data_IF_273443101120
#
_entry.id   IF_273443101120
#
_cell.length_a   1.000
_cell.length_b   1.000
_cell.length_c   1.000
_cell.angle_alpha   90.00
_cell.angle_beta   90.00
_cell.angle_gamma   90.00
#
_symmetry.space_group_name_H-M   'P 1'
#
loop_
_entity.id
_entity.type
_entity.pdbx_description
1 polymer ?
#
# COMPACT_ATOMS: atom_id res chain seq x y z
N UNK A 1 -14.98 114.53 15.80
CA UNK A 1 -16.14 113.21 15.43
C UNK A 1 -15.44 112.13 14.38
N UNK A 2 -14.25 111.23 14.51
CA UNK A 2 -13.73 110.54 13.59
C UNK A 2 -13.06 109.08 13.84
N UNK A 3 -12.65 109.17 14.93
CA UNK A 3 -11.63 107.89 15.38
C UNK A 3 -12.73 106.33 15.84
N UNK A 4 -13.60 106.60 16.22
CA UNK A 4 -14.87 106.03 16.84
C UNK A 4 -15.50 105.09 15.92
N UNK A 5 -15.10 105.30 14.55
CA UNK A 5 -15.76 104.22 13.57
C UNK A 5 -14.76 103.60 12.84
N UNK A 6 -13.44 104.10 13.08
CA UNK A 6 -12.32 102.91 12.29
C UNK A 6 -11.96 102.13 13.53
N UNK A 7 -12.59 101.73 14.33
CA UNK A 7 -12.03 100.82 15.31
C UNK A 7 -13.13 99.90 14.92
N UNK A 8 -14.17 99.78 14.90
CA UNK A 8 -15.29 99.23 14.28
C UNK A 8 -15.63 98.71 13.24
N UNK A 9 -14.53 99.24 12.41
CA UNK A 9 -14.63 98.48 10.83
C UNK A 9 -13.51 97.47 11.30
N UNK A 10 -12.59 97.76 12.02
CA UNK A 10 -11.56 96.43 12.03
C UNK A 10 -12.28 95.64 12.50
N UNK A 11 -12.83 95.90 13.45
CA UNK A 11 -13.58 94.57 14.56
C UNK A 11 -14.72 93.64 13.20
N UNK A 12 -15.25 94.88 12.55
CA UNK A 12 -16.09 94.19 11.55
C UNK A 12 -14.96 93.03 10.41
N UNK A 13 -14.07 93.66 10.08
CA UNK A 13 -13.24 93.32 9.08
C UNK A 13 -12.66 91.72 9.57
N UNK A 14 -12.08 91.77 10.70
CA UNK A 14 -11.31 90.40 10.93
C UNK A 14 -12.26 89.68 11.21
N UNK A 15 -13.59 89.94 12.24
CA UNK A 15 -15.14 88.98 12.02
C UNK A 15 -15.15 88.59 10.53
N UNK A 16 -15.30 89.55 9.76
CA UNK A 16 -15.40 88.99 8.58
C UNK A 16 -14.38 87.76 7.87
N UNK A 17 -13.12 88.46 8.04
CA UNK A 17 -11.95 87.22 7.83
C UNK A 17 -12.07 86.12 8.27
N UNK A 18 -12.24 85.99 9.62
CA UNK A 18 -12.53 85.07 10.62
C UNK A 18 -13.70 83.82 9.88
N UNK A 19 -14.65 84.57 9.51
CA UNK A 19 -15.95 83.80 8.94
C UNK A 19 -15.60 83.40 7.91
N UNK A 20 -15.03 84.13 7.14
CA UNK A 20 -14.36 83.55 5.36
C UNK A 20 -13.74 82.24 5.30
N UNK A 21 -12.67 81.88 6.86
CA UNK A 21 -11.60 81.50 7.00
C UNK A 21 -12.37 80.12 7.51
N UNK A 22 -13.27 80.26 8.22
CA UNK A 22 -14.18 78.99 8.53
C UNK A 22 -14.98 78.46 7.41
N UNK A 23 -15.87 79.47 7.06
CA UNK A 23 -16.67 78.93 5.84
C UNK A 23 -15.85 78.46 4.65
N UNK A 24 -14.40 78.66 4.12
CA UNK A 24 -13.56 77.92 3.18
C UNK A 24 -12.89 76.75 3.47
N UNK A 25 -13.21 76.39 5.29
CA UNK A 25 -12.51 74.98 5.62
C UNK A 25 -13.10 73.73 4.92
N UNK A 26 -12.68 72.99 4.18
CA UNK A 26 -13.12 71.86 3.19
C UNK A 26 -14.04 71.13 4.44
N UNK A 27 -14.90 70.74 4.09
CA UNK A 27 -16.05 69.73 4.70
C UNK A 27 -15.23 68.50 4.78
N UNK A 28 -15.03 67.44 5.56
CA UNK A 28 -14.37 66.22 5.58
C UNK A 28 -15.69 65.24 4.85
N UNK A 29 -15.89 64.48 3.75
CA UNK A 29 -16.36 63.71 3.33
C UNK A 29 -16.13 62.45 3.67
N UNK A 30 -17.82 61.98 4.19
CA UNK A 30 -17.46 60.76 5.01
C UNK A 30 -17.60 59.75 4.05
N UNK A 31 -16.80 58.64 4.56
CA UNK A 31 -16.23 57.38 3.57
C UNK A 31 -16.85 56.23 4.55
N UNK A 32 -17.02 55.53 4.07
CA UNK A 32 -17.34 54.07 5.17
C UNK A 32 -16.38 53.13 4.69
N UNK A 33 -15.59 52.54 6.14
CA UNK A 33 -14.47 52.21 6.04
C UNK A 33 -15.10 50.56 7.33
N UNK A 34 -14.47 49.41 7.13
CA UNK A 34 -14.32 48.42 7.61
C UNK A 34 -12.89 48.10 7.99
N UNK A 35 -12.48 47.24 9.22
CA UNK A 35 -11.37 47.11 10.02
C UNK A 35 -11.44 45.35 9.46
N UNK A 36 -10.31 45.36 8.81
CA UNK A 36 -9.84 44.40 8.28
C UNK A 36 -8.93 43.65 9.42
N UNK A 37 -9.63 42.24 9.39
CA UNK A 37 -8.66 41.14 10.22
C UNK A 37 -8.25 39.91 9.65
N UNK A 38 -7.15 39.43 10.11
CA UNK A 38 -6.59 38.15 9.54
C UNK A 38 -7.15 37.17 9.94
N UNK A 39 -8.04 36.25 9.99
CA UNK A 39 -8.53 35.35 10.79
C UNK A 39 -8.24 34.01 9.42
N UNK A 40 -8.71 32.48 10.05
CA UNK A 40 -8.72 31.65 9.38
C UNK A 40 -9.69 31.53 8.21
N UNK A 41 -9.53 31.17 6.88
CA UNK A 41 -10.63 31.21 5.82
C UNK A 41 -10.58 30.02 5.45
N UNK A 42 -11.81 29.42 5.68
CA UNK A 42 -12.20 27.93 5.08
C UNK A 42 -12.64 27.97 3.97
N UNK A 43 -11.82 27.13 2.62
CA UNK A 43 -12.45 27.06 1.34
C UNK A 43 -13.00 25.39 1.48
N UNK A 44 -14.44 25.43 0.82
CA UNK A 44 -14.81 24.20 0.51
C UNK A 44 -14.99 24.05 -0.63
N UNK A 45 -14.59 22.95 -1.65
CA UNK A 45 -15.01 22.56 -2.81
C UNK A 45 -15.95 21.49 -2.30
N UNK A 46 -17.38 21.65 -2.85
CA UNK A 46 -18.36 20.60 -3.18
C UNK A 46 -18.49 19.74 -4.25
N UNK A 47 -18.20 18.47 -3.93
CA UNK A 47 -18.17 17.70 -5.03
C UNK A 47 -18.78 16.20 -4.87
N UNK A 48 -19.40 15.50 -6.04
CA UNK A 48 -20.26 14.24 -5.54
C UNK A 48 -19.39 13.01 -5.33
N UNK A 49 -19.87 12.77 -4.10
CA UNK A 49 -18.85 11.55 -3.86
C UNK A 49 -19.73 10.13 -4.15
N UNK A 50 -19.24 8.63 -4.60
CA UNK A 50 -19.93 7.70 -4.47
C UNK A 50 -19.55 6.73 -3.81
N UNK A 51 -20.43 6.56 -2.60
CA UNK A 51 -20.08 5.13 -1.49
C UNK A 51 -20.23 3.76 -2.07
N UNK A 52 -18.77 3.44 -2.05
CA UNK A 52 -19.00 1.67 -2.60
C UNK A 52 -18.34 1.22 -1.45
N UNK A 53 -19.26 -0.46 -1.46
CA UNK A 53 -18.72 -1.39 -0.87
C UNK A 53 -17.41 -1.66 -0.93
N UNK A 54 -16.66 -1.92 0.59
CA UNK A 54 -15.09 -2.14 0.42
C UNK A 54 -14.71 -3.22 -0.37
N UNK A 55 -15.24 -4.82 -0.17
CA UNK A 55 -15.03 -5.74 0.22
C UNK A 55 -16.03 -6.51 -0.99
N UNK A 56 -16.53 -6.35 -2.04
CA UNK A 56 -17.56 -7.24 -2.63
C UNK A 56 -16.71 -9.21 -2.93
N UNK A 57 -17.31 -10.13 -2.18
CA UNK A 57 -17.29 -11.32 -2.78
C UNK A 57 -18.02 -12.30 -3.33
N UNK A 58 -17.56 -12.65 -4.86
CA UNK A 58 -18.45 -13.51 -5.35
C UNK A 58 -18.11 -15.44 -4.70
N UNK A 59 -19.40 -15.98 -4.31
CA UNK A 59 -18.93 -17.10 -3.57
C UNK A 59 -19.42 -18.48 -4.64
N UNK A 60 -18.85 -19.09 -5.34
CA UNK A 60 -18.73 -20.25 -6.37
C UNK A 60 -18.39 -21.15 -5.79
N UNK A 61 -19.58 -22.53 -6.66
CA UNK A 61 -19.07 -23.84 -6.15
C UNK A 61 -17.99 -24.12 -7.29
N UNK A 62 -17.40 -25.20 -6.63
CA UNK A 62 -15.31 -25.72 -7.69
C UNK A 62 -16.04 -26.81 -8.21
N UNK A 63 -17.13 -27.29 -8.66
CA UNK A 63 -17.58 -28.60 -9.06
C UNK A 63 -19.20 -28.79 -9.44
N UNK A 64 -19.32 -28.53 -10.68
CA UNK A 64 -21.13 -28.75 -11.31
C UNK A 64 -21.57 -30.09 -10.31
N UNK A 65 -23.16 -29.73 -9.63
CA UNK A 65 -24.08 -30.29 -8.78
C UNK A 65 -25.15 -30.18 -8.59
N UNK A 66 -26.27 -30.74 -8.04
CA UNK A 66 -27.58 -30.51 -7.36
C UNK A 66 -27.42 -29.74 -6.25
N UNK A 67 -27.54 -28.25 -5.93
CA UNK A 67 -27.67 -27.75 -4.81
C UNK A 67 -28.96 -28.09 -4.22
N UNK A 68 -28.11 -28.12 -2.92
CA UNK A 68 -29.09 -28.84 -1.65
C UNK A 68 -30.21 -27.81 -0.90
N UNK A 69 -30.79 -28.03 0.14
CA UNK A 69 -31.56 -27.11 0.14
C UNK A 69 -30.69 -26.07 1.52
N UNK A 70 -30.57 -24.67 1.20
CA UNK A 70 -29.81 -24.15 1.79
C UNK A 70 -30.32 -23.30 2.91
N UNK A 71 -30.59 -23.07 4.16
CA UNK A 71 -31.50 -22.42 5.17
C UNK A 71 -31.33 -21.25 5.07
N UNK A 72 -30.19 -20.35 4.35
CA UNK A 72 -30.10 -18.90 4.27
C UNK A 72 -30.97 -18.61 3.12
N UNK A 73 -31.68 -17.01 3.63
CA UNK A 73 -32.52 -16.11 2.60
C UNK A 73 -31.81 -14.65 2.63
N UNK A 74 -31.91 -14.23 1.48
CA UNK A 74 -31.66 -13.38 1.24
C UNK A 74 -31.19 -12.01 1.95
N UNK A 75 -30.28 -11.48 2.06
CA UNK A 75 -29.80 -10.39 3.34
C UNK A 75 -29.69 -11.08 4.90
N UNK A 76 -29.31 -12.24 5.03
CA UNK A 76 -29.31 -13.09 6.39
C UNK A 76 -26.94 -12.32 6.34
N UNK A 77 -26.93 -12.41 7.17
CA UNK A 77 -25.44 -12.26 7.74
C UNK A 77 -24.50 -13.47 7.65
N UNK A 78 -23.97 -13.67 7.13
CA UNK A 78 -22.69 -14.79 7.51
C UNK A 78 -21.87 -14.56 7.75
N UNK A 79 -21.20 -15.32 8.81
CA UNK A 79 -20.30 -15.71 9.51
C UNK A 79 -18.86 -16.61 8.70
N UNK A 80 -17.45 -15.82 8.96
CA UNK A 80 -16.68 -16.51 8.85
C UNK A 80 -16.75 -18.30 8.95
N UNK A 81 -16.13 -18.66 7.64
CA UNK A 81 -16.56 -20.30 7.84
C UNK A 81 -18.02 -20.82 7.86
N UNK A 82 -18.41 -20.25 8.31
CA UNK A 82 -20.51 -20.49 7.91
C UNK A 82 -20.69 -21.54 6.43
N UNK A 83 -21.25 -22.51 7.18
CA UNK A 83 -22.02 -23.34 5.76
C UNK A 83 -22.97 -22.66 5.05
N UNK A 84 -22.95 -22.24 4.14
CA UNK A 84 -23.39 -21.44 3.12
C UNK A 84 -24.67 -22.15 2.04
N UNK A 85 -24.19 -23.45 2.03
CA UNK A 85 -24.79 -24.01 0.58
C UNK A 85 -24.59 -25.60 0.89
N UNK A 86 -25.39 -26.76 0.63
CA UNK A 86 -24.60 -28.13 0.01
C UNK A 86 -24.91 -28.47 -1.16
N UNK A 87 -23.89 -29.26 -1.52
CA UNK A 87 -23.87 -29.49 -3.20
C UNK A 87 -23.87 -30.91 -3.27
N UNK A 88 -24.58 -31.58 -4.31
CA UNK A 88 -24.65 -33.49 -4.04
C UNK A 88 -23.49 -33.00 -5.80
N UNK A 89 -22.18 -33.58 -5.71
CA UNK A 89 -21.74 -33.33 -6.88
C UNK A 89 -22.14 -34.57 -7.91
N UNK A 90 -22.44 -33.76 -9.30
CA UNK A 90 -23.09 -34.63 -10.36
C UNK A 90 -21.75 -35.62 -10.95
N UNK A 91 -22.47 -36.60 -10.95
CA UNK A 91 -21.39 -38.14 -11.33
C UNK A 91 -20.28 -37.84 -12.15
N UNK A 92 -19.24 -37.88 -11.89
CA UNK A 92 -18.55 -37.59 -13.43
C UNK A 92 -18.62 -38.77 -14.18
N UNK A 93 -18.42 -38.48 -15.26
CA UNK A 93 -17.98 -39.31 -16.25
C UNK A 93 -16.40 -40.06 -16.34
N UNK A 94 -17.02 -41.61 -16.08
CA UNK A 94 -15.47 -42.49 -16.15
C UNK A 94 -14.36 -42.04 -17.05
N UNK A 95 -14.65 -41.56 -17.73
CA UNK A 95 -13.28 -40.69 -18.57
C UNK A 95 -12.82 -39.17 -17.65
N UNK A 96 -13.49 -38.42 -17.45
CA UNK A 96 -13.33 -37.35 -16.62
C UNK A 96 -12.88 -37.73 -15.36
N UNK A 97 -13.39 -38.93 -14.55
CA UNK A 97 -12.59 -39.40 -13.79
C UNK A 97 -11.26 -39.88 -13.62
N UNK A 98 -11.26 -40.77 -14.49
CA UNK A 98 -10.01 -41.20 -14.83
C UNK A 98 -8.68 -40.19 -14.96
N UNK A 99 -8.90 -39.16 -15.92
CA UNK A 99 -8.49 -38.19 -15.99
C UNK A 99 -7.79 -37.23 -14.83
N UNK A 100 -8.76 -37.33 -13.38
CA UNK A 100 -8.93 -36.53 -12.37
C UNK A 100 -7.74 -37.12 -11.74
N UNK A 101 -7.69 -38.66 -11.30
CA UNK A 101 -7.06 -39.18 -10.73
C UNK A 101 -5.43 -39.54 -11.75
N UNK A 102 -5.30 -39.69 -13.00
CA UNK A 102 -3.67 -39.66 -13.33
C UNK A 102 -3.40 -38.14 -13.28
N UNK A 103 -4.07 -37.05 -12.93
CA UNK A 103 -4.04 -36.21 -12.72
C UNK A 103 -2.77 -35.58 -11.30
N UNK A 104 -4.04 -36.29 -10.03
CA UNK A 104 -3.42 -36.62 -9.20
C UNK A 104 -1.99 -37.25 -8.76
N UNK A 105 -2.33 -38.22 -9.91
CA UNK A 105 -1.04 -39.80 -9.75
C UNK A 105 0.13 -38.37 -10.50
N UNK A 106 -0.14 -37.76 -11.42
CA UNK A 106 1.31 -36.76 -11.83
C UNK A 106 1.79 -36.03 -10.99
N UNK A 107 0.62 -35.52 -10.51
CA UNK A 107 1.48 -34.22 -9.29
C UNK A 107 2.18 -34.62 -7.87
N UNK A 108 1.26 -36.16 -7.62
CA UNK A 108 2.42 -37.06 -6.41
C UNK A 108 3.35 -37.60 -7.21
N UNK A 109 3.29 -37.89 -8.02
CA UNK A 109 5.16 -38.32 -9.00
C UNK A 109 5.66 -37.15 -8.80
N UNK A 110 5.39 -35.74 -9.51
CA UNK A 110 6.32 -34.30 -9.70
C UNK A 110 6.70 -34.33 -8.10
N UNK A 111 5.71 -34.33 -7.19
CA UNK A 111 6.07 -34.05 -5.81
C UNK A 111 7.14 -34.99 -5.46
N UNK A 112 7.21 -36.29 -5.51
CA UNK A 112 8.07 -37.10 -5.19
C UNK A 112 9.51 -37.00 -6.13
N UNK A 113 9.82 -36.33 -7.11
CA UNK A 113 10.84 -35.99 -7.91
C UNK A 113 11.54 -35.10 -7.03
N UNK A 114 10.75 -33.64 -7.04
CA UNK A 114 11.32 -32.66 -6.39
C UNK A 114 11.82 -32.84 -5.04
N UNK A 115 11.25 -33.65 -4.35
CA UNK A 115 11.92 -34.06 -2.81
C UNK A 115 13.34 -34.58 -3.13
N UNK A 116 13.43 -35.54 -3.91
CA UNK A 116 14.74 -36.45 -4.51
C UNK A 116 15.65 -35.53 -4.78
N UNK A 117 15.47 -34.30 -5.45
CA UNK A 117 16.44 -33.73 -6.08
C UNK A 117 16.61 -32.53 -5.07
N UNK A 118 15.80 -32.28 -4.02
CA UNK A 118 16.25 -31.72 -2.58
C UNK A 118 16.96 -32.19 -1.79
N UNK A 119 16.98 -33.47 -1.34
CA UNK A 119 17.78 -34.62 -1.08
C UNK A 119 18.90 -34.47 -1.54
N UNK A 120 19.35 -34.47 -3.06
CA UNK A 120 20.36 -34.90 -3.64
C UNK A 120 21.21 -33.92 -3.54
N UNK A 121 20.79 -32.56 -3.92
CA UNK A 121 21.57 -31.15 -3.58
C UNK A 121 22.00 -31.16 -1.94
N UNK A 122 20.83 -31.35 -1.24
CA UNK A 122 21.51 -31.12 0.24
C UNK A 122 22.94 -32.33 0.43
N UNK A 123 22.75 -33.33 0.58
CA UNK A 123 23.91 -34.10 0.16
C UNK A 123 25.17 -33.47 -0.38
N UNK A 124 24.91 -32.99 -1.25
CA UNK A 124 26.22 -32.56 -2.25
C UNK A 124 26.39 -30.68 -1.81
N UNK A 125 25.38 -30.24 -1.20
CA UNK A 125 25.97 -28.79 -0.33
C UNK A 125 26.84 -29.50 1.49
N UNK A 126 26.21 -30.95 2.12
CA UNK A 126 27.23 -31.14 3.06
C UNK A 126 28.29 -31.41 2.37
N UNK A 127 28.30 -32.24 1.24
CA UNK A 127 30.11 -32.94 0.86
C UNK A 127 30.50 -31.33 1.09
N UNK A 128 30.41 -30.44 0.24
CA UNK A 128 31.14 -29.58 -0.51
C UNK A 128 31.36 -28.57 0.57
N UNK A 129 30.65 -28.28 1.74
CA UNK A 129 30.70 -27.73 3.24
C UNK A 129 31.96 -28.40 3.72
N UNK A 130 32.09 -29.80 3.87
CA UNK A 130 32.79 -30.65 4.30
C UNK A 130 34.54 -30.69 3.97
N UNK A 131 34.50 -30.59 2.60
CA UNK A 131 35.89 -30.25 1.34
C UNK A 131 36.33 -28.84 1.86
N UNK A 132 35.10 -27.60 1.87
CA UNK A 132 35.47 -26.39 2.29
C UNK A 132 36.38 -26.12 3.92
N UNK A 133 35.69 -27.40 4.60
CA UNK A 133 36.36 -26.84 5.94
C UNK A 133 37.49 -27.68 6.16
N UNK A 134 37.63 -28.84 5.35
CA UNK A 134 39.20 -29.54 5.64
C UNK A 134 40.11 -28.40 4.66
N UNK A 135 39.98 -27.65 3.25
CA UNK A 135 40.64 -26.73 2.97
C UNK A 135 41.22 -25.52 3.92
N UNK A 136 39.79 -24.80 4.39
CA UNK A 136 40.22 -23.70 5.42
C UNK A 136 41.14 -24.34 6.42
N UNK A 137 41.46 -25.67 6.69
CA UNK A 137 42.21 -26.23 7.91
C UNK A 137 43.72 -26.32 7.43
N UNK A 138 43.62 -26.90 6.02
CA UNK A 138 45.06 -26.91 5.31
C UNK A 138 45.50 -25.47 4.98
N UNK A 139 44.75 -24.49 4.80
CA UNK A 139 45.29 -23.47 4.76
C UNK A 139 45.79 -22.21 5.74
N UNK A 140 45.28 -22.65 6.92
CA UNK A 140 46.10 -22.28 8.16
C UNK A 140 47.59 -23.38 8.46
N UNK A 141 47.39 -24.34 7.81
CA UNK A 141 49.01 -24.99 7.81
C UNK A 141 49.57 -24.76 6.61
N UNK A 142 49.09 -23.73 5.69
CA UNK A 142 50.22 -23.76 4.70
C UNK A 142 50.27 -24.29 3.66
N UNK A 143 49.08 -25.92 3.49
CA UNK A 143 49.42 -27.06 2.76
C UNK A 143 48.53 -27.49 2.01
N UNK A 144 47.94 -26.08 1.20
CA UNK A 144 46.94 -26.01 0.20
C UNK A 144 47.09 -24.61 -0.34
N UNK A 145 47.35 -24.53 -1.94
CA UNK A 145 47.38 -23.69 -2.67
C UNK A 145 46.26 -22.42 -2.46
N UNK A 146 46.34 -20.85 -2.85
CA UNK A 146 45.40 -20.03 -2.48
C UNK A 146 44.24 -20.30 -3.74
N UNK A 147 44.61 -20.56 -4.76
CA UNK A 147 43.23 -20.45 -6.17
C UNK A 147 42.51 -22.22 -5.64
N UNK A 148 43.37 -23.04 -5.11
CA UNK A 148 42.43 -24.47 -4.41
C UNK A 148 41.59 -24.41 -3.36
N UNK A 149 42.04 -23.55 -2.40
CA UNK A 149 41.04 -22.77 -1.73
C UNK A 149 39.84 -21.86 -2.00
N UNK A 150 40.09 -21.10 -2.79
CA UNK A 150 39.29 -20.30 -3.08
C UNK A 150 37.95 -20.92 -4.17
N UNK A 151 38.42 -21.87 -5.21
CA UNK A 151 37.55 -23.14 -5.75
C UNK A 151 36.59 -23.73 -5.00
N UNK A 152 37.30 -24.27 -3.97
CA UNK A 152 36.33 -25.18 -2.84
C UNK A 152 35.62 -23.87 -2.06
N UNK A 153 35.63 -22.85 -1.57
CA UNK A 153 35.08 -21.69 -1.50
C UNK A 153 33.82 -21.75 -2.26
N UNK A 154 34.34 -21.41 -3.09
CA UNK A 154 32.88 -21.19 -4.05
C UNK A 154 32.41 -22.46 -5.08
N UNK A 155 32.69 -23.79 -4.49
CA UNK A 155 31.56 -24.80 -4.83
C UNK A 155 30.84 -25.25 -4.13
N UNK A 156 31.77 -24.77 -2.66
CA UNK A 156 30.37 -24.83 -1.07
C UNK A 156 29.43 -23.49 -1.54
N UNK A 157 29.63 -22.07 -2.16
CA UNK A 157 28.81 -21.48 -2.43
C UNK A 157 27.36 -21.87 -3.53
N UNK A 158 28.01 -22.60 -4.30
CA UNK A 158 27.32 -23.11 -5.42
C UNK A 158 26.32 -23.87 -5.26
N UNK A 159 27.07 -25.07 -3.93
CA UNK A 159 26.29 -26.47 -3.72
C UNK A 159 24.88 -25.45 -3.17
N UNK A 160 25.20 -24.45 -1.98
CA UNK A 160 24.25 -23.69 -1.20
C UNK A 160 23.24 -23.33 -1.85
N UNK A 161 23.61 -22.13 -3.62
CA UNK A 161 22.12 -21.73 -4.06
C UNK A 161 21.91 -22.75 -4.41
N UNK A 162 22.33 -24.24 -4.80
CA UNK A 162 21.35 -25.70 -5.67
C UNK A 162 20.48 -26.00 -4.63
N UNK A 163 21.35 -26.06 -3.72
CA UNK A 163 20.05 -26.63 -2.18
C UNK A 163 18.81 -25.73 -2.10
N UNK A 164 19.09 -24.37 -2.39
CA UNK A 164 17.72 -23.21 -1.90
C UNK A 164 16.84 -23.49 -3.19
N UNK A 165 17.59 -23.59 -4.28
CA UNK A 165 16.63 -23.80 -5.47
C UNK A 165 15.44 -24.74 -5.68
N UNK A 166 16.07 -26.25 -4.92
CA UNK A 166 15.91 -27.37 -5.01
C UNK A 166 14.91 -27.51 -3.58
N UNK A 167 14.88 -26.81 -2.80
CA UNK A 167 14.13 -26.35 -1.62
C UNK A 167 12.84 -25.71 -2.18
N UNK A 168 12.98 -24.54 -2.89
CA UNK A 168 11.61 -24.24 -3.46
C UNK A 168 10.96 -24.59 -4.47
N UNK A 169 12.06 -25.70 -5.30
CA UNK A 169 10.92 -26.54 -6.45
C UNK A 169 10.10 -27.36 -5.47
N UNK A 170 10.51 -28.01 -4.51
CA UNK A 170 9.99 -29.17 -3.76
C UNK A 170 8.87 -28.33 -2.76
N UNK A 171 8.94 -27.23 -2.31
CA UNK A 171 7.93 -26.22 -1.67
C UNK A 171 6.46 -26.10 -2.61
N UNK A 172 7.13 -25.68 -3.96
CA UNK A 172 6.26 -25.04 -4.69
C UNK A 172 5.30 -26.59 -6.08
N UNK A 173 6.10 -27.43 -5.26
CA UNK A 173 5.26 -29.24 -5.99
C UNK A 173 4.56 -29.34 -4.70
N UNK A 174 4.50 -29.07 -3.72
CA UNK A 174 3.24 -29.44 -2.55
C UNK A 174 2.24 -28.57 -2.70
N UNK A 175 2.33 -27.07 -3.48
CA UNK A 175 1.15 -26.09 -3.16
C UNK A 175 0.31 -26.29 -4.85
#
# INVERSE_FOLDING_TARGET
>A
MAFARGRVRIVVGVLAVGALLVFLRPSPLPVTVARVERRAMRETVDGVGWTRVRDRYTVSAPAAGRLGRTPLREGDSVARGQVIAHLDPAPLDARTRAAAIAAVGRAEDAERVARATMVGARNAAEQAHRARARAQELDRSGMIAKEERERLELAAATADRGLEAADFAAQAATH
#
